data_IF_425563064076
#
_entry.id   IF_425563064076
#
_cell.length_a   1.000
_cell.length_b   1.000
_cell.length_c   1.000
_cell.angle_alpha   90.00
_cell.angle_beta   90.00
_cell.angle_gamma   90.00
#
_symmetry.space_group_name_H-M   'P 1'
#
loop_
_entity.id
_entity.type
_entity.pdbx_description
1 polymer ?
#
# COMPACT_ATOMS: atom_id res chain seq x y z
N UNK A 1 11.91 -16.10 63.35
CA UNK A 1 10.47 -15.98 62.08
C UNK A 1 11.22 -15.74 60.84
N UNK A 2 12.07 -16.15 60.45
CA UNK A 2 12.20 -17.69 60.61
C UNK A 2 10.95 -18.29 59.31
N UNK A 3 9.77 -17.74 58.72
CA UNK A 3 9.19 -17.92 57.60
C UNK A 3 9.23 -17.52 56.41
N UNK A 4 10.03 -16.73 55.64
CA UNK A 4 9.93 -16.41 54.35
C UNK A 4 11.69 -17.03 53.28
N UNK A 5 11.86 -18.22 53.87
CA UNK A 5 13.46 -18.75 53.54
C UNK A 5 12.86 -19.45 52.79
N UNK A 6 11.72 -20.26 52.68
CA UNK A 6 11.05 -21.65 52.14
C UNK A 6 10.04 -21.65 50.89
N UNK A 7 9.98 -20.14 50.36
CA UNK A 7 9.26 -20.07 49.18
C UNK A 7 9.82 -20.01 48.01
N UNK A 8 11.36 -19.45 48.66
CA UNK A 8 12.06 -19.31 46.81
C UNK A 8 13.14 -20.73 47.00
N UNK A 9 13.04 -21.87 47.37
CA UNK A 9 13.95 -22.99 46.62
C UNK A 9 12.51 -23.91 46.18
N UNK A 10 11.22 -23.91 46.30
CA UNK A 10 10.38 -24.37 45.07
C UNK A 10 10.12 -24.19 43.76
N UNK A 11 10.84 -23.16 43.77
CA UNK A 11 10.87 -22.52 42.33
C UNK A 11 11.77 -23.24 41.29
N UNK A 12 12.39 -23.31 41.79
CA UNK A 12 14.26 -23.76 40.53
C UNK A 12 14.16 -25.20 40.34
N UNK A 13 13.26 -26.14 40.92
CA UNK A 13 13.02 -27.65 40.57
C UNK A 13 11.72 -28.21 39.71
N UNK A 14 11.25 -26.94 38.95
CA UNK A 14 10.36 -27.49 37.82
C UNK A 14 10.63 -26.86 36.77
N UNK A 15 11.77 -27.34 35.99
CA UNK A 15 12.51 -27.20 34.62
C UNK A 15 13.18 -28.36 34.23
N UNK A 16 13.91 -29.41 35.04
CA UNK A 16 14.32 -30.33 34.73
C UNK A 16 13.82 -31.57 34.17
N UNK A 17 13.01 -31.94 33.29
CA UNK A 17 12.12 -32.69 32.31
C UNK A 17 11.34 -32.97 31.20
N UNK A 18 12.33 -32.81 30.27
CA UNK A 18 12.44 -33.16 28.95
C UNK A 18 13.55 -33.23 28.26
N UNK A 19 14.24 -34.11 28.36
CA UNK A 19 15.10 -34.87 27.55
C UNK A 19 14.22 -35.97 26.95
N UNK A 20 14.21 -35.56 26.19
CA UNK A 20 12.97 -37.19 25.09
C UNK A 20 14.07 -37.05 23.57
N UNK A 21 15.04 -37.62 23.75
CA UNK A 21 15.69 -38.48 22.33
C UNK A 21 15.11 -39.54 21.07
N UNK A 22 15.02 -39.08 20.03
CA UNK A 22 14.00 -39.61 19.31
C UNK A 22 14.34 -39.40 18.10
N UNK A 23 15.73 -39.71 17.28
CA UNK A 23 15.80 -40.53 15.92
C UNK A 23 15.92 -39.41 14.79
N UNK A 24 17.27 -39.85 14.24
CA UNK A 24 18.14 -39.11 13.30
C UNK A 24 17.37 -39.91 11.75
N UNK A 25 17.38 -38.81 10.77
CA UNK A 25 17.32 -38.76 9.76
C UNK A 25 16.82 -38.10 8.94
N UNK A 26 17.77 -37.57 7.53
CA UNK A 26 18.49 -37.29 6.69
C UNK A 26 18.17 -35.65 6.19
N UNK A 27 19.39 -35.06 6.30
CA UNK A 27 19.49 -33.69 5.97
C UNK A 27 20.29 -34.22 4.55
N UNK A 28 19.70 -33.87 3.58
CA UNK A 28 20.19 -33.59 1.84
C UNK A 28 20.48 -31.83 2.53
N UNK A 29 21.91 -32.16 1.89
CA UNK A 29 22.57 -30.96 1.61
C UNK A 29 22.47 -30.73 0.04
N UNK A 30 21.56 -29.79 0.19
CA UNK A 30 21.32 -28.98 -1.09
C UNK A 30 22.11 -27.44 -0.86
N UNK A 31 23.13 -27.37 -1.42
CA UNK A 31 23.18 -25.70 -1.64
C UNK A 31 22.50 -25.45 -2.68
N UNK A 32 21.35 -24.60 -1.89
CA UNK A 32 20.85 -23.60 -2.56
C UNK A 32 21.66 -22.56 -2.93
N UNK A 33 21.70 -22.38 -4.30
CA UNK A 33 22.46 -21.10 -5.44
C UNK A 33 22.26 -20.04 -4.39
N UNK A 34 22.99 -19.20 -3.67
CA UNK A 34 22.20 -17.72 -3.99
C UNK A 34 21.87 -16.95 -4.90
N UNK A 35 20.44 -16.54 -4.77
CA UNK A 35 20.15 -16.04 -5.88
C UNK A 35 20.79 -14.54 -6.30
N UNK A 36 21.33 -15.06 -7.49
CA UNK A 36 21.66 -13.40 -8.47
C UNK A 36 21.82 -12.53 -7.92
N UNK A 37 22.04 -11.79 -6.88
CA UNK A 37 21.60 -10.37 -6.47
C UNK A 37 21.90 -9.24 -7.14
N UNK A 38 21.09 -9.28 -8.57
CA UNK A 38 20.65 -8.31 -9.42
C UNK A 38 19.48 -8.14 -9.79
N UNK A 39 18.25 -8.82 -9.80
CA UNK A 39 16.78 -8.95 -10.30
C UNK A 39 16.03 -8.09 -9.25
N UNK A 40 16.52 -8.77 -7.93
CA UNK A 40 15.52 -8.16 -6.32
C UNK A 40 15.32 -6.69 -6.00
N UNK A 41 16.98 -5.61 -6.67
CA UNK A 41 16.35 -4.58 -6.35
C UNK A 41 16.33 -3.36 -6.65
N UNK A 42 15.96 -3.47 -7.99
CA UNK A 42 15.84 -2.40 -9.20
C UNK A 42 14.40 -2.75 -9.73
N UNK A 43 13.60 -3.47 -9.22
CA UNK A 43 12.07 -3.11 -9.62
C UNK A 43 11.01 -2.42 -8.81
N UNK A 44 11.51 -2.27 -7.48
CA UNK A 44 10.98 -1.35 -6.60
C UNK A 44 11.18 0.01 -6.66
N UNK A 45 11.99 0.28 -7.30
CA UNK A 45 12.63 2.07 -7.75
C UNK A 45 11.92 2.70 -8.68
N UNK A 46 11.73 1.87 -9.63
CA UNK A 46 10.58 2.68 -10.73
C UNK A 46 9.10 2.89 -10.15
N UNK A 47 8.62 4.10 -10.61
CA UNK A 47 7.55 4.63 -10.38
C UNK A 47 6.43 3.77 -11.13
N UNK A 48 5.35 3.95 -10.37
CA UNK A 48 4.38 2.63 -11.40
C UNK A 48 3.84 3.22 -12.34
N UNK A 49 3.99 4.79 -12.90
CA UNK A 49 3.60 5.42 -14.03
C UNK A 49 4.46 5.11 -14.99
N UNK A 50 5.54 4.59 -14.97
CA UNK A 50 6.41 4.62 -16.06
C UNK A 50 6.46 2.59 -16.42
N UNK A 51 5.52 2.04 -16.15
CA UNK A 51 5.33 1.21 -16.01
C UNK A 51 3.68 0.29 -16.43
N UNK A 52 2.99 1.73 -16.37
CA UNK A 52 1.68 1.95 -16.37
C UNK A 52 0.82 2.95 -17.00
N UNK A 53 0.09 3.16 -18.08
CA UNK A 53 -0.38 3.65 -19.16
C UNK A 53 -2.00 4.07 -18.95
N UNK A 54 -2.04 4.51 -19.29
CA UNK A 54 -3.92 5.26 -19.94
C UNK A 54 -4.77 5.36 -18.94
N UNK A 55 -4.28 5.32 -17.61
CA UNK A 55 -4.87 5.79 -16.26
C UNK A 55 -6.07 6.58 -16.38
N UNK A 56 -7.06 6.05 -16.00
CA UNK A 56 -8.57 6.69 -15.59
C UNK A 56 -8.44 6.11 -14.12
N UNK A 57 -9.30 7.67 -13.73
CA UNK A 57 -9.30 7.66 -11.99
C UNK A 57 -11.39 8.16 -12.01
N UNK A 58 -11.43 6.77 -11.40
CA UNK A 58 -13.18 7.70 -11.11
C UNK A 58 -13.25 7.66 -9.61
N UNK A 59 -13.54 9.11 -9.81
CA UNK A 59 -14.07 9.57 -8.48
C UNK A 59 -15.86 10.08 -8.43
N UNK A 60 -15.44 10.45 -9.53
CA UNK A 60 -16.94 12.13 -9.44
C UNK A 60 -17.99 11.40 -8.99
N UNK A 61 -18.64 10.28 -9.34
CA UNK A 61 -19.91 9.80 -8.53
C UNK A 61 -19.66 8.41 -8.66
N UNK A 62 -19.00 7.48 -8.23
CA UNK A 62 -18.85 6.02 -7.96
C UNK A 62 -18.25 6.11 -6.23
N UNK A 63 -18.91 5.00 -5.25
CA UNK A 63 -19.20 4.47 -4.44
C UNK A 63 -17.26 4.27 -3.84
N UNK A 64 -16.46 4.41 -4.98
CA UNK A 64 -15.25 3.68 -4.87
C UNK A 64 -14.25 4.15 -5.37
N UNK A 65 -12.91 4.64 -5.12
CA UNK A 65 -11.84 5.63 -5.39
C UNK A 65 -10.75 5.00 -6.54
N UNK A 66 -11.54 3.98 -7.39
CA UNK A 66 -10.60 3.28 -8.47
C UNK A 66 -9.98 3.69 -9.44
N UNK A 67 -8.42 3.66 -9.38
CA UNK A 67 -7.45 3.99 -9.65
C UNK A 67 -7.25 2.82 -11.30
N UNK A 68 -7.36 2.98 -12.18
CA UNK A 68 -7.75 1.56 -13.38
C UNK A 68 -6.36 2.36 -14.02
N UNK A 69 -5.46 1.56 -15.23
CA UNK A 69 -4.34 1.08 -16.46
C UNK A 69 -3.92 -0.01 -17.01
N UNK A 70 -3.56 0.19 -18.07
CA UNK A 70 -2.90 -0.73 -18.62
C UNK A 70 -1.35 -0.78 -17.84
N UNK A 71 -0.89 -1.91 -17.57
CA UNK A 71 0.44 -2.14 -16.37
C UNK A 71 1.05 -3.44 -18.11
N UNK A 72 2.46 -3.36 -17.64
CA UNK A 72 3.01 -3.93 -18.52
C UNK A 72 3.62 -5.34 -17.37
N UNK A 73 3.47 -6.22 -17.89
CA UNK A 73 4.04 -7.98 -17.01
C UNK A 73 5.49 -8.06 -17.03
N UNK A 74 5.82 -8.67 -16.10
CA UNK A 74 7.70 -8.95 -16.28
C UNK A 74 8.04 -9.18 -17.57
N UNK A 75 7.43 -9.84 -18.07
CA UNK A 75 7.86 -10.61 -19.66
C UNK A 75 7.88 -10.43 -20.83
N UNK A 76 6.75 -8.80 -20.25
CA UNK A 76 5.83 -8.05 -21.54
C UNK A 76 7.33 -7.18 -22.52
N UNK A 77 6.52 -7.03 -23.76
CA UNK A 77 7.27 -6.29 -24.48
C UNK A 77 6.44 -4.83 -24.67
N UNK A 78 7.34 -3.61 -24.22
CA UNK A 78 6.01 -2.39 -24.22
C UNK A 78 5.88 -2.16 -25.72
N UNK A 79 6.83 -2.27 -26.45
CA UNK A 79 6.35 -2.04 -27.99
C UNK A 79 5.04 -2.75 -28.01
N UNK A 80 4.49 -4.11 -27.90
CA UNK A 80 3.59 -5.06 -28.26
C UNK A 80 2.35 -4.51 -27.22
N UNK A 81 1.15 -3.73 -27.83
CA UNK A 81 0.40 -3.61 -28.00
C UNK A 81 -0.62 -4.79 -26.68
N UNK A 82 -0.64 -5.86 -27.37
CA UNK A 82 -1.36 -7.15 -26.74
C UNK A 82 -0.45 -7.46 -25.16
N UNK A 83 0.57 -7.17 -25.30
CA UNK A 83 1.40 -7.92 -23.51
C UNK A 83 0.71 -6.84 -22.82
N UNK A 84 0.02 -5.40 -22.57
CA UNK A 84 -0.24 -5.12 -21.58
C UNK A 84 -1.71 -4.82 -21.13
N UNK A 85 -1.50 -5.74 -19.92
CA UNK A 85 -2.91 -5.98 -18.87
C UNK A 85 -3.49 -4.46 -18.37
N UNK A 86 -5.09 -4.67 -18.79
CA UNK A 86 -5.87 -4.06 -17.94
C UNK A 86 -5.76 -4.39 -16.51
N UNK A 87 -5.86 -3.26 -14.99
CA UNK A 87 -5.50 -3.26 -13.85
C UNK A 87 -5.83 -1.83 -13.09
N UNK A 88 -7.34 -2.51 -12.17
CA UNK A 88 -7.46 -2.02 -11.49
C UNK A 88 -7.22 -1.53 -9.89
N UNK A 89 -6.81 -0.76 -9.18
CA UNK A 89 -7.05 -0.90 -7.74
C UNK A 89 -7.78 0.08 -6.98
N UNK A 90 -8.28 -0.02 -6.03
CA UNK A 90 -9.54 0.76 -4.89
C UNK A 90 -8.14 1.20 -4.40
N UNK A 91 -8.06 2.81 -4.12
CA UNK A 91 -6.69 3.79 -3.66
C UNK A 91 -7.50 3.94 -1.67
N UNK A 92 -8.98 3.22 -1.86
CA UNK A 92 -9.03 3.21 -0.38
C UNK A 92 -8.80 2.07 0.61
N UNK A 93 -8.18 0.82 -0.16
CA UNK A 93 -7.25 -0.14 -0.02
C UNK A 93 -5.62 -0.03 0.34
N UNK A 94 -5.09 1.04 -0.04
CA UNK A 94 -3.44 1.89 0.43
C UNK A 94 -3.60 2.60 1.02
N UNK A 95 -4.61 3.60 1.44
CA UNK A 95 -4.33 4.80 2.29
C UNK A 95 -5.26 4.78 3.22
N UNK A 96 -4.63 5.33 4.38
CA UNK A 96 -4.91 5.57 5.95
C UNK A 96 -5.26 7.07 5.97
N UNK A 97 -5.94 7.64 6.91
CA UNK A 97 -6.75 9.23 7.11
C UNK A 97 -6.26 9.63 8.63
N UNK A 98 -5.27 10.49 8.54
CA UNK A 98 -4.64 11.18 9.70
C UNK A 98 -5.35 12.31 10.22
N UNK A 99 -6.20 11.98 10.47
CA UNK A 99 -7.18 13.62 11.47
C UNK A 99 -6.55 14.52 12.10
N UNK A 100 -5.38 14.27 12.59
CA UNK A 100 -4.80 15.03 13.35
C UNK A 100 -3.96 16.10 12.09
N UNK A 101 -3.35 15.64 11.47
CA UNK A 101 -2.51 16.25 10.36
C UNK A 101 -3.54 16.38 9.56
N UNK A 102 -4.71 16.23 9.17
CA UNK A 102 -5.40 15.98 8.34
C UNK A 102 -5.06 15.77 6.80
N UNK A 103 -4.47 14.55 6.52
CA UNK A 103 -3.53 14.07 5.15
C UNK A 103 -4.12 13.04 5.55
N UNK A 104 -4.14 12.29 4.12
CA UNK A 104 -3.76 10.79 3.72
C UNK A 104 -2.25 10.12 4.10
N UNK A 105 -2.58 8.79 4.36
CA UNK A 105 -1.08 8.02 4.57
C UNK A 105 -0.94 6.66 3.85
N UNK A 106 0.37 6.34 3.54
CA UNK A 106 0.05 5.35 3.36
C UNK A 106 -0.55 4.05 4.21
N UNK A 107 -1.66 3.18 4.05
CA UNK A 107 -2.29 2.29 5.09
C UNK A 107 -2.67 1.19 4.51
N UNK A 108 -2.02 -0.08 4.85
CA UNK A 108 -2.80 -1.72 4.60
C UNK A 108 -4.37 -1.25 4.86
N UNK A 109 -5.45 -1.20 3.63
CA UNK A 109 -7.14 -1.39 3.82
C UNK A 109 -7.21 -0.29 4.88
N UNK A 110 -6.48 0.87 4.76
CA UNK A 110 -7.17 2.36 5.95
C UNK A 110 -8.23 3.07 5.13
N UNK A 111 -8.82 2.61 4.47
CA UNK A 111 -9.95 3.37 4.27
C UNK A 111 -10.03 4.85 3.89
N UNK A 112 -8.86 5.69 3.85
CA UNK A 112 -8.27 6.70 4.25
C UNK A 112 -9.14 7.84 3.47
N UNK A 113 -9.51 7.59 2.25
CA UNK A 113 -10.31 8.37 1.82
C UNK A 113 -12.10 8.53 1.84
N UNK A 114 -12.49 7.44 2.13
CA UNK A 114 -14.10 7.65 3.23
C UNK A 114 -13.90 7.70 4.28
N UNK A 115 -12.86 7.63 5.36
CA UNK A 115 -12.57 7.80 6.26
C UNK A 115 -12.40 9.69 6.85
N UNK A 116 -11.33 9.89 5.90
CA UNK A 116 -11.51 11.61 5.18
C UNK A 116 -12.49 12.05 4.62
N UNK A 117 -13.71 11.52 4.60
CA UNK A 117 -14.75 12.12 3.62
C UNK A 117 -14.41 12.46 2.60
N UNK A 118 -13.35 12.31 1.73
CA UNK A 118 -13.01 12.71 0.38
C UNK A 118 -13.45 13.14 -0.42
N UNK A 119 -13.72 14.33 -1.55
CA UNK A 119 -14.57 14.43 -2.45
C UNK A 119 -13.46 15.24 -3.59
N UNK A 120 -13.74 15.57 -4.89
CA UNK A 120 -13.40 15.63 -5.95
C UNK A 120 -12.20 15.48 -5.86
N UNK A 121 -11.84 14.50 -5.74
CA UNK A 121 -10.47 13.95 -6.25
C UNK A 121 -10.38 13.66 -7.67
N UNK A 122 -8.64 13.91 -7.77
CA UNK A 122 -8.38 14.01 -9.43
C UNK A 122 -7.02 13.61 -9.28
N UNK A 123 -6.78 12.59 -10.28
CA UNK A 123 -5.49 12.22 -10.50
C UNK A 123 -4.87 12.97 -11.57
N UNK A 124 -3.86 13.44 -11.15
CA UNK A 124 -3.15 14.85 -11.97
C UNK A 124 -2.44 14.35 -12.77
N UNK A 125 -2.69 14.09 -13.98
CA UNK A 125 -1.60 13.67 -15.03
C UNK A 125 -0.88 14.88 -15.70
N UNK A 126 -0.79 16.39 -15.48
CA UNK A 126 -0.21 17.53 -15.66
C UNK A 126 -0.94 18.70 -15.34
N UNK A 127 0.30 19.04 -14.37
CA UNK A 127 0.02 20.48 -14.48
C UNK A 127 1.04 21.38 -14.63
N UNK A 128 0.46 22.45 -15.33
CA UNK A 128 1.68 23.52 -15.77
C UNK A 128 3.09 23.14 -16.63
N UNK A 129 2.73 21.53 -17.65
CA UNK A 129 4.25 21.37 -18.58
C UNK A 129 4.91 20.64 -17.58
N UNK A 130 4.66 20.14 -16.02
CA UNK A 130 5.30 19.23 -15.55
C UNK A 130 4.57 17.95 -15.70
N UNK A 131 4.88 16.85 -15.93
CA UNK A 131 4.69 15.63 -15.62
C UNK A 131 4.84 15.21 -14.10
N UNK A 132 3.38 15.52 -13.94
CA UNK A 132 2.93 14.87 -11.81
C UNK A 132 2.36 13.84 -12.29
N UNK A 133 2.69 12.93 -12.95
CA UNK A 133 2.24 11.53 -12.90
C UNK A 133 2.74 10.95 -11.78
N UNK A 134 1.52 10.34 -10.97
CA UNK A 134 1.30 9.51 -9.42
C UNK A 134 1.31 10.59 -8.68
N UNK A 135 0.73 11.55 -8.45
CA UNK A 135 -0.26 12.77 -7.95
C UNK A 135 -1.52 12.41 -8.04
N UNK A 136 -2.64 12.28 -6.68
CA UNK A 136 -3.80 12.33 -6.07
C UNK A 136 -4.26 13.31 -5.03
N UNK A 137 -4.88 14.05 -6.01
CA UNK A 137 -5.73 15.36 -4.98
C UNK A 137 -6.90 15.53 -4.90
N UNK A 138 -6.82 15.29 -3.68
CA UNK A 138 -8.41 15.26 -2.99
C UNK A 138 -8.77 16.91 -2.41
N UNK A 139 -10.19 17.03 -2.13
CA UNK A 139 -10.56 17.54 -1.18
C UNK A 139 -11.11 16.98 0.51
N UNK A 140 -10.52 16.66 1.32
CA UNK A 140 -11.19 16.04 2.38
C UNK A 140 -11.44 16.74 3.64
N UNK A 141 -12.24 16.46 4.22
CA UNK A 141 -12.71 16.78 5.76
C UNK A 141 -13.00 18.50 5.86
N UNK A 142 -13.18 19.06 4.32
CA UNK A 142 -14.21 20.43 4.66
C UNK A 142 -14.94 20.08 5.64
N UNK A 143 -15.20 20.67 6.83
CA UNK A 143 -16.33 20.76 7.58
C UNK A 143 -17.80 21.01 6.92
N UNK A 144 -18.24 20.27 6.68
CA UNK A 144 -19.09 19.85 5.89
C UNK A 144 -20.78 20.04 6.51
N UNK A 145 -21.17 21.45 6.26
CA UNK A 145 -23.08 21.88 6.07
C UNK A 145 -23.29 20.55 4.72
N UNK A 146 -23.99 20.28 4.48
CA UNK A 146 -24.78 19.52 2.96
C UNK A 146 -24.75 20.74 1.86
N UNK A 147 -24.52 21.48 1.50
CA UNK A 147 -24.01 22.91 0.92
C UNK A 147 -22.20 22.55 0.53
N UNK A 148 -21.70 22.38 0.94
CA UNK A 148 -20.37 22.12 0.59
C UNK A 148 -20.17 20.54 0.33
N UNK A 149 -21.05 19.83 0.33
CA UNK A 149 -20.84 18.28 -0.30
C UNK A 149 -20.66 18.40 -1.93
N UNK A 150 -21.25 19.74 -2.27
CA UNK A 150 -21.86 19.57 -3.71
C UNK A 150 -20.84 20.57 -4.36
N UNK A 151 -20.05 21.52 -3.10
CA UNK A 151 -19.23 22.40 -4.10
C UNK A 151 -17.81 22.36 -3.19
N UNK A 152 -17.11 21.25 -3.13
CA UNK A 152 -16.33 21.26 -2.70
C UNK A 152 -14.68 22.27 -2.40
N UNK A 153 -14.49 22.84 -3.58
CA UNK A 153 -13.98 23.32 -4.27
C UNK A 153 -13.77 24.94 -3.85
N UNK A 154 -15.21 25.22 -3.86
CA UNK A 154 -15.50 26.87 -3.32
C UNK A 154 -15.26 26.97 -2.27
N UNK A 155 -15.41 25.80 -0.98
CA UNK A 155 -15.72 26.13 0.23
C UNK A 155 -14.74 25.13 1.32
N UNK A 156 -14.08 24.19 0.58
CA UNK A 156 -12.89 24.39 1.58
C UNK A 156 -11.84 25.36 1.85
N UNK A 157 -11.36 25.75 3.09
CA UNK A 157 -10.53 26.95 3.65
C UNK A 157 -9.32 26.56 3.07
N UNK A 158 -9.25 25.14 3.30
CA UNK A 158 -7.93 24.36 3.35
C UNK A 158 -8.21 23.91 1.86
N UNK A 159 -6.36 23.82 1.40
CA UNK A 159 -7.29 23.75 -0.22
C UNK A 159 -6.64 22.13 -0.30
N UNK A 160 -6.50 21.46 -1.22
CA UNK A 160 -6.63 19.90 -1.95
C UNK A 160 -5.55 19.12 -0.69
N UNK A 161 -5.71 18.10 -0.10
CA UNK A 161 -4.46 17.26 0.58
C UNK A 161 -3.70 16.72 -1.02
N UNK A 162 -2.72 16.21 -1.15
CA UNK A 162 -1.91 15.59 -2.26
C UNK A 162 -1.53 14.23 -1.62
N UNK A 163 -1.36 13.20 -2.11
CA UNK A 163 -0.53 11.99 -1.70
C UNK A 163 0.07 11.37 -3.19
N UNK A 164 1.19 11.26 -3.20
CA UNK A 164 2.16 10.45 -3.82
C UNK A 164 1.94 9.21 -4.12
N UNK A 165 1.24 8.50 -4.78
CA UNK A 165 0.60 7.45 -5.06
C UNK A 165 1.91 6.47 -5.39
N UNK A 166 3.16 7.01 -5.87
CA UNK A 166 4.29 6.19 -5.77
C UNK A 166 4.58 6.05 -4.41
N UNK A 167 4.54 6.02 -3.24
CA UNK A 167 4.84 6.09 -1.93
C UNK A 167 3.45 5.05 -1.07
N UNK A 168 2.90 5.10 -1.89
CA UNK A 168 1.31 3.97 -1.58
C UNK A 168 1.35 2.93 -2.95
N UNK A 169 1.68 2.71 -3.75
CA UNK A 169 1.37 2.03 -4.79
C UNK A 169 2.99 1.70 -5.60
N UNK A 170 2.65 0.33 -6.10
CA UNK A 170 3.53 -0.29 -7.34
C UNK A 170 3.04 -0.89 -7.89
N UNK A 171 4.01 -1.75 -9.26
CA UNK A 171 3.11 -2.93 -10.07
C UNK A 171 4.23 -3.64 -10.23
N UNK A 172 3.22 -5.13 -9.96
CA UNK A 172 3.86 -6.29 -10.23
C UNK A 172 3.11 -7.19 -11.24
N UNK A 173 3.61 -7.85 -12.30
CA UNK A 173 3.20 -8.50 -13.47
C UNK A 173 2.03 -8.07 -13.81
N UNK A 174 2.26 -6.87 -14.34
CA UNK A 174 1.09 -6.19 -15.18
C UNK A 174 -0.23 -5.89 -13.97
N UNK A 175 0.21 -6.10 -12.97
CA UNK A 175 -1.26 -5.16 -11.69
C UNK A 175 -0.51 -4.28 -10.75
N UNK A 176 -1.76 -3.26 -10.67
CA UNK A 176 -1.28 -2.20 -9.51
C UNK A 176 -1.88 -2.86 -8.13
N UNK A 177 -0.58 -2.58 -7.52
CA UNK A 177 -0.88 -3.23 -5.78
C UNK A 177 -0.43 -2.01 -4.34
N UNK A 178 -0.93 -2.15 -3.20
CA UNK A 178 -0.27 -1.30 -2.37
C UNK A 178 0.73 -1.89 -1.84
N UNK A 179 1.86 -0.96 -1.49
CA UNK A 179 2.79 -1.06 -1.15
C UNK A 179 3.30 -2.22 0.01
N UNK A 180 1.75 -1.91 1.04
CA UNK A 180 2.02 -2.56 2.69
C UNK A 180 1.69 -3.98 2.48
N UNK A 181 1.21 -4.98 1.40
CA UNK A 181 0.25 -6.24 0.77
C UNK A 181 1.20 -6.92 -0.39
N UNK A 182 2.23 -7.41 -0.05
CA UNK A 182 2.91 -8.47 -0.78
C UNK A 182 1.49 -9.68 -1.11
N UNK A 183 1.21 -9.58 -2.45
CA UNK A 183 0.03 -10.87 -2.31
C UNK A 183 -1.50 -10.51 -2.84
N UNK A 184 -1.29 -10.65 -4.02
CA UNK A 184 -3.07 -10.54 -4.25
C UNK A 184 -4.07 -10.86 -3.88
#
# INVERSE_FOLDING_TARGET
MQENMHRLLLILIISLSALVEGDARWWPSSKQPLPSGEETMSNYRTPFYKKCRKFRFNSRYAPKYVLTGECLPLKGDPMKAKDWRESGLDLDRCVGWDVKARRLTSQSNGAGLVKGACQTCDYKVYISGAENRGNLACYCNARTSWYQRFFPSRLAKDGPVNLELDSVLWTRDGHLNCHEHQGS
#
